data_IF_973486165267
#
_entry.id   IF_973486165267
#
_cell.length_a   1.000
_cell.length_b   1.000
_cell.length_c   1.000
_cell.angle_alpha   90.00
_cell.angle_beta   90.00
_cell.angle_gamma   90.00
#
_symmetry.space_group_name_H-M   'P 1'
#
loop_
_entity.id
_entity.type
_entity.pdbx_description
1 polymer ?
#
# COMPACT_ATOMS: atom_id res chain seq x y z
N UNK A 1 0.34 15.48 -8.84
CA UNK A 1 -0.58 14.69 -8.68
C UNK A 1 -0.42 14.65 -6.71
N UNK A 2 -1.48 14.43 -6.12
CA UNK A 2 -1.43 15.25 -4.63
C UNK A 2 -1.79 13.52 -4.16
N UNK A 3 -1.13 12.92 -2.92
CA UNK A 3 -1.61 12.16 -2.61
C UNK A 3 -1.19 12.34 -0.53
N UNK A 4 -2.33 11.05 -0.09
CA UNK A 4 -2.39 11.08 1.45
C UNK A 4 -2.38 9.57 1.67
N UNK A 5 -1.50 9.12 2.82
CA UNK A 5 -1.45 8.05 2.95
C UNK A 5 -2.57 8.04 4.65
N UNK A 6 -3.54 7.17 4.07
CA UNK A 6 -4.67 7.12 5.08
C UNK A 6 -4.67 6.40 5.97
N UNK A 7 -3.89 5.17 5.86
CA UNK A 7 -3.86 4.08 7.09
C UNK A 7 -2.53 3.50 7.22
N UNK A 8 -1.93 3.19 7.82
CA UNK A 8 -0.69 1.48 7.60
C UNK A 8 -1.37 1.32 9.07
N UNK A 9 -1.84 -0.03 9.15
CA UNK A 9 -2.16 -1.30 10.39
C UNK A 9 -2.01 -2.09 10.41
N UNK A 10 -2.27 -3.05 11.48
CA UNK A 10 -2.37 -4.22 11.67
C UNK A 10 -3.82 -4.74 12.02
N UNK A 11 -4.72 -5.64 11.59
CA UNK A 11 -6.00 -6.38 11.99
C UNK A 11 -5.76 -6.79 12.80
N UNK A 12 -7.12 -7.27 13.32
CA UNK A 12 -7.27 -8.15 14.57
C UNK A 12 -6.98 -9.59 14.32
N UNK A 13 -6.70 -9.88 12.81
CA UNK A 13 -5.61 -11.42 12.75
C UNK A 13 -4.56 -11.40 12.64
N UNK A 14 -3.65 -10.00 12.29
CA UNK A 14 -2.52 -10.19 12.80
C UNK A 14 -2.07 -9.50 10.70
N UNK A 15 -2.90 -9.76 9.79
CA UNK A 15 -2.38 -9.26 8.60
C UNK A 15 -2.22 -7.57 8.87
N UNK A 16 -1.07 -6.87 7.94
CA UNK A 16 -1.00 -5.88 7.29
C UNK A 16 -1.68 -5.11 6.57
N UNK A 17 -2.39 -3.94 6.61
CA UNK A 17 -3.33 -3.03 5.83
C UNK A 17 -2.50 -1.70 5.90
N UNK A 18 -2.84 -1.43 4.60
CA UNK A 18 -2.13 -0.33 4.33
C UNK A 18 -3.33 0.62 3.32
N UNK A 19 -3.81 1.38 3.46
CA UNK A 19 -4.34 2.49 2.16
C UNK A 19 -4.10 3.79 2.10
N UNK A 20 -3.85 3.73 0.58
CA UNK A 20 -3.12 5.30 -0.01
C UNK A 20 -4.75 6.48 -0.91
N UNK A 21 -4.42 7.28 -0.72
CA UNK A 21 -5.28 8.12 -1.59
C UNK A 21 -4.94 9.01 -2.18
N UNK A 22 -5.00 9.18 -3.66
CA UNK A 22 -4.38 9.54 -4.95
C UNK A 22 -5.55 10.87 -4.90
N UNK A 23 -5.34 11.94 -5.02
CA UNK A 23 -6.34 12.64 -6.06
C UNK A 23 -5.39 13.63 -6.66
N UNK A 24 -6.23 15.00 -7.82
CA UNK A 24 -5.55 16.15 -8.23
C UNK A 24 -5.77 15.62 -9.59
N UNK A 25 -5.11 16.67 -10.80
CA UNK A 25 -4.85 16.16 -12.28
C UNK A 25 -4.17 15.12 -12.70
N UNK A 26 -2.78 14.71 -11.92
CA UNK A 26 -1.94 13.69 -12.03
C UNK A 26 -3.04 12.04 -12.51
N UNK A 27 -3.79 11.92 -11.54
CA UNK A 27 -4.63 10.48 -11.07
C UNK A 27 -5.98 10.79 -12.25
N UNK A 28 -6.03 11.53 -12.67
CA UNK A 28 -7.10 11.87 -13.74
C UNK A 28 -6.17 11.17 -15.52
N UNK A 29 -5.05 11.26 -15.53
CA UNK A 29 -4.26 11.87 -16.38
C UNK A 29 -3.41 9.95 -16.46
N UNK A 30 -3.63 9.15 -15.10
CA UNK A 30 -3.34 7.70 -14.91
C UNK A 30 -4.77 6.57 -15.28
N UNK A 31 -5.84 7.22 -14.30
CA UNK A 31 -6.58 6.13 -13.84
C UNK A 31 -7.66 7.24 -14.39
N UNK A 32 -8.44 8.10 -15.17
CA UNK A 32 -9.42 9.01 -15.71
C UNK A 32 -9.79 9.02 -14.97
N UNK A 33 -10.11 9.65 -13.53
CA UNK A 33 -10.47 10.11 -12.11
C UNK A 33 -10.18 10.85 -11.40
N UNK A 34 -10.82 11.80 -11.30
CA UNK A 34 -10.16 13.70 -9.72
C UNK A 34 -9.98 12.19 -8.55
N UNK A 35 -10.21 10.96 -8.10
CA UNK A 35 -10.41 10.27 -6.74
C UNK A 35 -9.86 8.70 -6.77
N UNK A 36 -9.23 8.44 -6.23
CA UNK A 36 -9.01 7.19 -6.57
C UNK A 36 -7.80 6.57 -5.17
N UNK A 37 -8.63 5.93 -4.26
CA UNK A 37 -8.21 4.99 -3.21
C UNK A 37 -7.35 3.51 -3.34
N UNK A 38 -6.39 3.07 -3.42
CA UNK A 38 -6.51 1.80 -3.04
C UNK A 38 -5.55 1.23 -1.80
N UNK A 39 -5.52 0.21 -1.89
CA UNK A 39 -5.44 -0.80 -0.71
C UNK A 39 -4.98 -2.05 -0.55
N UNK A 40 -3.47 -2.64 -0.05
CA UNK A 40 -3.34 -4.05 -0.36
C UNK A 40 -3.01 -4.36 1.59
N UNK A 41 -3.76 -5.90 1.37
CA UNK A 41 -3.64 -6.67 2.61
C UNK A 41 -2.80 -7.45 2.06
N UNK A 42 -1.48 -7.71 3.54
CA UNK A 42 -0.46 -8.50 3.43
C UNK A 42 -0.70 -9.70 4.93
N UNK A 43 -0.69 -10.72 4.45
CA UNK A 43 -0.74 -11.64 5.20
C UNK A 43 0.12 -11.96 6.30
N UNK A 44 -0.01 -12.21 7.93
CA UNK A 44 1.22 -12.15 8.87
C UNK A 44 2.17 -12.61 8.66
N UNK A 45 1.91 -13.84 8.25
CA UNK A 45 2.65 -14.69 7.96
C UNK A 45 4.21 -14.48 6.63
N UNK A 46 3.88 -13.48 6.14
CA UNK A 46 4.63 -12.39 5.39
C UNK A 46 5.42 -11.16 5.62
N UNK A 47 4.80 -10.84 6.69
CA UNK A 47 5.17 -9.42 7.70
C UNK A 47 6.86 -9.71 7.54
N UNK A 48 7.61 -10.76 7.86
CA UNK A 48 9.00 -10.71 8.66
C UNK A 48 9.46 -10.86 6.65
N UNK A 49 8.91 -11.14 5.45
CA UNK A 49 9.39 -11.06 4.51
C UNK A 49 8.94 -9.68 4.01
N UNK A 50 8.34 -8.98 4.06
CA UNK A 50 8.42 -7.44 4.00
C UNK A 50 9.13 -6.91 4.66
N UNK A 51 9.58 -6.90 5.59
CA UNK A 51 10.39 -6.02 6.59
C UNK A 51 11.70 -6.45 5.83
N UNK A 52 12.25 -7.42 5.81
CA UNK A 52 13.24 -7.83 4.78
C UNK A 52 13.66 -7.51 3.20
N UNK A 53 12.55 -7.50 2.77
CA UNK A 53 12.27 -5.96 1.43
C UNK A 53 12.66 -5.47 2.02
N UNK A 54 12.41 -3.96 2.44
CA UNK A 54 12.50 -3.08 2.85
C UNK A 54 13.79 -2.86 3.76
N UNK A 55 14.65 -4.05 3.51
CA UNK A 55 16.24 -3.66 4.51
C UNK A 55 16.19 -3.25 5.71
N UNK A 56 15.09 -3.79 6.75
CA UNK A 56 14.89 -3.40 8.03
C UNK A 56 15.18 -4.46 8.88
N UNK A 57 15.41 -4.40 10.26
CA UNK A 57 15.88 -5.09 11.20
C UNK A 57 14.93 -4.40 12.57
N UNK A 58 14.04 -3.44 11.87
CA UNK A 58 13.15 -3.14 13.07
C UNK A 58 11.76 -4.31 13.49
N UNK A 59 11.27 -4.39 14.73
CA UNK A 59 10.53 -5.08 15.32
C UNK A 59 9.50 -4.90 14.51
N UNK A 60 8.37 -3.64 14.69
CA UNK A 60 7.39 -3.11 14.50
C UNK A 60 7.38 -2.69 12.73
N UNK A 61 6.83 -3.55 12.14
CA UNK A 61 6.53 -3.41 10.36
C UNK A 61 5.81 -2.30 10.23
N UNK A 62 4.25 -1.99 10.93
CA UNK A 62 3.71 -0.51 10.79
C UNK A 62 4.40 0.73 10.74
N UNK A 63 5.75 0.74 11.76
CA UNK A 63 6.50 1.56 11.51
C UNK A 63 7.51 1.72 10.36
N UNK A 64 8.15 0.17 9.71
CA UNK A 64 8.91 0.38 9.10
C UNK A 64 7.98 1.02 7.27
N UNK A 65 6.73 0.07 7.17
CA UNK A 65 5.90 0.56 6.18
C UNK A 65 5.50 2.03 6.09
N UNK A 66 4.89 2.71 7.50
CA UNK A 66 4.37 3.95 7.80
C UNK A 66 5.70 4.81 6.94
N UNK A 67 6.99 4.82 7.95
CA UNK A 67 8.36 5.55 7.18
C UNK A 67 8.70 5.48 5.85
N UNK A 68 8.38 4.05 5.11
CA UNK A 68 9.02 4.08 3.52
C UNK A 68 7.68 4.95 3.13
N UNK A 69 6.33 5.08 3.12
CA UNK A 69 5.11 5.64 2.53
C UNK A 69 5.34 7.67 2.57
N UNK A 70 5.61 7.63 3.69
CA UNK A 70 5.34 8.91 4.59
C UNK A 70 6.79 9.92 3.30
N UNK A 71 7.89 9.08 3.05
CA UNK A 71 8.98 10.28 2.63
C UNK A 71 8.77 10.81 1.26
N UNK A 72 7.64 10.79 0.89
CA UNK A 72 6.92 10.89 -0.37
C UNK A 72 7.58 10.99 -1.87
N UNK A 73 9.02 10.12 -1.89
CA UNK A 73 9.17 9.82 -3.03
C UNK A 73 9.07 7.82 -2.80
N UNK A 74 8.10 7.49 -2.02
CA UNK A 74 7.59 6.38 -1.99
C UNK A 74 6.23 6.10 -2.44
N UNK A 75 5.69 5.40 -3.22
CA UNK A 75 4.14 5.46 -2.90
C UNK A 75 4.39 3.72 -2.92
N UNK A 76 2.60 3.78 -2.75
CA UNK A 76 1.85 2.53 -2.51
C UNK A 76 2.03 1.41 -3.31
N UNK A 77 2.24 1.76 -4.51
CA UNK A 77 2.53 1.30 -5.70
C UNK A 77 4.17 0.86 -6.46
N UNK A 78 5.31 1.65 -5.60
CA UNK A 78 6.34 0.80 -5.27
C UNK A 78 6.17 0.05 -4.39
N UNK A 79 5.62 0.09 -3.39
CA UNK A 79 5.52 -1.24 -2.42
C UNK A 79 5.04 -2.53 -2.93
N UNK A 80 4.19 -2.38 -4.00
CA UNK A 80 3.37 -3.48 -4.48
C UNK A 80 4.43 -4.01 -5.87
N UNK A 81 5.32 -3.16 -6.40
CA UNK A 81 6.32 -3.26 -7.28
C UNK A 81 7.46 -3.90 -6.68
N UNK A 82 7.73 -3.85 -5.23
CA UNK A 82 8.88 -4.85 -4.66
C UNK A 82 8.36 -5.62 -4.06
N UNK A 83 6.98 -6.26 -3.89
CA UNK A 83 6.10 -7.45 -3.12
C UNK A 83 6.18 -8.03 -4.28
N UNK A 84 5.73 -7.66 -5.69
CA UNK A 84 5.70 -8.58 -6.91
C UNK A 84 6.86 -8.73 -7.30
N UNK A 85 8.04 -7.93 -7.26
CA UNK A 85 9.37 -8.60 -7.54
C UNK A 85 10.09 -9.98 -6.65
N UNK A 86 9.64 -9.77 -5.16
CA UNK A 86 10.12 -10.55 -3.84
C UNK A 86 9.23 -11.80 -4.21
N UNK A 87 8.05 -11.85 -4.74
CA UNK A 87 7.15 -13.02 -4.54
C UNK A 87 6.47 -13.10 -3.20
N UNK A 88 5.94 -11.76 -2.80
CA UNK A 88 5.26 -11.69 -1.70
C UNK A 88 3.62 -11.21 -2.03
N UNK A 89 2.92 -12.22 -2.02
CA UNK A 89 1.47 -12.33 -2.36
C UNK A 89 0.98 -10.75 -1.03
N UNK A 90 0.17 -10.10 -1.68
CA UNK A 90 -1.02 -9.66 -1.13
C UNK A 90 -2.46 -9.21 -2.10
N UNK A 91 -3.01 -9.07 -0.74
CA UNK A 91 -4.38 -8.93 -1.59
C UNK A 91 -4.44 -7.29 -2.05
N UNK A 92 -5.05 -7.21 -3.15
CA UNK A 92 -5.05 -5.65 -3.21
C UNK A 92 -6.62 -4.90 -4.10
N UNK A 93 -6.98 -4.21 -3.05
CA UNK A 93 -8.33 -3.18 -3.21
C UNK A 93 -8.37 -1.31 -3.99
N UNK A 94 -9.33 -1.11 -5.17
CA UNK A 94 -9.08 0.06 -5.59
C UNK A 94 -10.14 0.36 -5.45
N UNK A 95 -10.91 1.63 -4.90
CA UNK A 95 -12.11 2.36 -4.62
C UNK A 95 -11.95 3.47 -5.48
N UNK A 96 -13.20 3.13 -6.60
CA UNK A 96 -13.42 4.61 -7.68
C UNK A 96 -14.49 5.08 -7.57
N UNK A 97 -14.98 6.30 -7.39
CA UNK A 97 -16.62 6.65 -7.56
C UNK A 97 -17.08 5.69 -6.92
N UNK A 98 -16.70 4.99 -5.66
CA UNK A 98 -17.88 4.63 -4.58
C UNK A 98 -17.86 2.90 -5.06
N UNK A 99 -17.09 2.37 -6.16
CA UNK A 99 -16.57 1.50 -6.48
C UNK A 99 -15.71 0.41 -5.76
N UNK A 100 -15.83 -0.65 -5.43
CA UNK A 100 -14.67 -0.96 -5.07
C UNK A 100 -14.36 -2.39 -5.81
N UNK A 101 -12.86 -2.14 -6.36
CA UNK A 101 -12.22 -3.14 -7.36
C UNK A 101 -11.30 -3.98 -6.86
N UNK A 102 -11.46 -5.43 -7.13
CA UNK A 102 -10.42 -6.09 -6.48
C UNK A 102 -9.38 -6.70 -7.67
N UNK A 103 -8.36 -6.95 -7.55
CA UNK A 103 -7.25 -7.94 -8.23
C UNK A 103 -7.74 -9.34 -8.03
N UNK A 104 -7.65 -9.90 -8.81
CA UNK A 104 -7.87 -11.35 -8.74
C UNK A 104 -6.51 -11.87 -8.51
#
# INVERSE_FOLDING_TARGET
MDRKLESVSVNRVGDLEITEELFGSGVVGVYDREHYVHSIRIRKDKLCLVATALGNERDDIVEVVFGKLRDEEYFLADLMDLLDHEGITYSYAAQMDGVTHFRP
#
